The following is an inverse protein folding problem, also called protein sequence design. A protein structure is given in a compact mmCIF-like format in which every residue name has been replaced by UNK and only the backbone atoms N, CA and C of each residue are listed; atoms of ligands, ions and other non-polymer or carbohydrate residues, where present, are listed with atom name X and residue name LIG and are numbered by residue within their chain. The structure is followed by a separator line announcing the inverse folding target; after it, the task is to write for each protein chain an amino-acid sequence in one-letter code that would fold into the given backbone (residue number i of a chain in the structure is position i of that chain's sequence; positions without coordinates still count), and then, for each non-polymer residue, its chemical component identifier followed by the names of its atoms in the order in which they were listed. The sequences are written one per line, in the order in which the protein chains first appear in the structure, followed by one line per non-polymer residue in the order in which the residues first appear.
data_IF_868658335900
#
_entry.id   IF_868658335900
#
_cell.length_a   1.000
_cell.length_b   1.000
_cell.length_c   1.000
_cell.angle_alpha   90.00
_cell.angle_beta   90.00
_cell.angle_gamma   90.00
#
_symmetry.space_group_name_H-M   'P 1'
#
loop_
_entity.id
_entity.type
_entity.pdbx_description
1 polymer ?
#
# COMPACT_ATOMS: atom_id res chain seq x y z
N UNK A 1 -0.06 -14.57 9.72
CA UNK A 1 0.16 -14.15 8.59
C UNK A 1 1.66 -13.28 8.96
N UNK A 2 2.49 -13.11 8.72
CA UNK A 2 3.72 -12.52 9.05
C UNK A 2 4.24 -11.08 8.79
N UNK A 3 3.69 -10.12 9.62
CA UNK A 3 3.77 -8.65 9.03
C UNK A 3 4.69 -8.64 8.25
N UNK A 4 6.14 -8.97 8.69
CA UNK A 4 7.35 -8.77 8.06
C UNK A 4 7.44 -8.92 6.69
N UNK A 5 6.78 -10.21 6.55
CA UNK A 5 6.63 -10.84 4.80
C UNK A 5 5.78 -9.44 3.73
N UNK A 6 4.70 -9.44 4.72
CA UNK A 6 3.62 -8.12 4.57
C UNK A 6 4.36 -6.85 4.22
N UNK A 7 5.07 -6.75 4.88
CA UNK A 7 5.97 -4.99 4.58
C UNK A 7 6.25 -5.18 3.53
N UNK A 8 7.95 -6.30 3.42
CA UNK A 8 8.57 -6.08 2.22
C UNK A 8 8.12 -6.70 0.98
N UNK A 9 6.53 -7.24 1.21
CA UNK A 9 6.06 -7.26 -0.74
C UNK A 9 5.15 -5.64 -0.54
N UNK A 10 4.97 -4.94 0.60
CA UNK A 10 4.31 -3.68 0.16
C UNK A 10 5.49 -2.83 -0.60
N UNK A 11 5.80 -2.93 0.04
CA UNK A 11 7.32 -2.06 0.10
C UNK A 11 7.99 -2.16 -1.34
N UNK A 12 7.96 -3.38 -1.53
CA UNK A 12 8.46 -3.88 -3.47
C UNK A 12 7.31 -3.26 -4.11
N UNK A 13 5.81 -3.84 -3.66
CA UNK A 13 4.56 -3.19 -4.52
C UNK A 13 4.77 -1.48 -5.10
N UNK A 14 5.04 -1.16 -3.87
CA UNK A 14 5.04 0.76 -3.79
C UNK A 14 5.76 1.13 -4.65
N UNK A 15 7.19 0.49 -4.40
CA UNK A 15 8.53 1.23 -5.51
C UNK A 15 8.19 0.55 -6.81
N UNK A 16 7.90 -0.18 -7.02
CA UNK A 16 7.25 -0.35 -8.76
C UNK A 16 6.67 0.47 -8.80
N UNK A 17 5.43 0.87 -8.20
CA UNK A 17 4.65 1.68 -8.84
C UNK A 17 4.97 3.47 -9.29
N UNK A 18 5.28 3.56 -7.73
CA UNK A 18 6.08 5.26 -7.87
C UNK A 18 6.99 5.52 -7.25
N UNK A 19 8.35 4.93 -7.20
CA UNK A 19 9.76 5.31 -6.62
C UNK A 19 9.52 6.67 -5.60
N UNK A 20 8.78 7.43 -5.89
CA UNK A 20 8.55 8.52 -5.03
C UNK A 20 8.02 8.64 -3.66
N UNK A 21 7.28 7.35 -3.96
CA UNK A 21 6.53 7.12 -2.75
C UNK A 21 6.68 6.44 -2.00
N UNK A 22 6.97 6.11 -0.46
CA UNK A 22 7.57 4.79 0.73
C UNK A 22 6.29 4.39 1.34
N UNK A 23 6.72 3.13 2.13
CA UNK A 23 5.90 2.53 2.83
C UNK A 23 6.96 2.54 4.15
N UNK A 24 5.82 3.66 5.33
CA UNK A 24 6.20 3.63 6.34
C UNK A 24 5.47 2.66 7.12
N UNK A 25 4.53 2.18 7.14
CA UNK A 25 4.15 0.98 8.52
C UNK A 25 3.13 0.04 7.34
N UNK A 26 2.88 -0.77 8.19
CA UNK A 26 1.55 -1.96 8.12
C UNK A 26 1.24 -2.03 9.22
N UNK A 27 -0.15 -2.33 9.51
CA UNK A 27 -0.50 -1.68 10.95
C UNK A 27 -2.09 -2.84 11.11
N UNK A 28 -2.25 -3.36 11.54
CA UNK A 28 -2.79 -4.77 11.71
C UNK A 28 -4.02 -4.80 12.71
N UNK A 29 -5.33 -4.93 11.79
CA UNK A 29 -6.49 -4.58 12.61
C UNK A 29 -6.93 -6.33 12.35
N UNK A 30 -7.76 -6.24 12.81
CA UNK A 30 -9.12 -7.82 13.21
C UNK A 30 -9.45 -8.48 11.44
N UNK A 31 -9.62 -7.28 11.13
CA UNK A 31 -10.11 -8.06 9.39
C UNK A 31 -9.10 -7.48 8.52
N UNK A 32 -8.54 -6.31 8.41
CA UNK A 32 -7.90 -5.80 7.92
C UNK A 32 -6.31 -5.32 8.14
N UNK A 33 -5.87 -4.91 7.05
CA UNK A 33 -4.69 -4.52 7.11
C UNK A 33 -4.49 -2.61 6.70
N UNK A 34 -3.75 -1.96 7.32
CA UNK A 34 -3.60 -0.66 7.18
C UNK A 34 -2.10 -0.28 6.18
N UNK A 35 -1.92 -0.27 4.95
CA UNK A 35 -0.45 0.32 4.37
C UNK A 35 -0.20 1.97 4.28
N UNK A 36 0.46 2.09 5.19
CA UNK A 36 0.52 3.47 5.43
C UNK A 36 1.52 4.29 4.45
N UNK A 37 1.43 5.29 3.49
CA UNK A 37 2.51 5.31 2.60
C UNK A 37 2.53 6.90 2.29
N UNK A 38 3.43 7.39 2.18
CA UNK A 38 3.92 8.87 2.14
C UNK A 38 5.08 9.81 0.96
N UNK A 39 5.02 10.82 0.97
CA UNK A 39 5.45 10.93 -0.48
C UNK A 39 5.44 12.81 -0.26
N UNK A 40 6.84 12.76 0.22
CA UNK A 40 6.93 14.37 0.67
C UNK A 40 6.92 14.56 1.54
N UNK A 41 5.81 15.47 2.13
CA UNK A 41 4.94 16.18 3.41
C UNK A 41 3.77 15.13 3.89
N UNK A 42 3.30 14.72 2.63
CA UNK A 42 2.18 14.14 2.73
C UNK A 42 2.19 12.85 2.86
N UNK A 43 0.71 12.13 3.25
CA UNK A 43 0.68 10.82 3.45
C UNK A 43 -0.39 10.35 3.94
N UNK A 44 -1.11 9.23 3.37
CA UNK A 44 -2.30 8.52 3.26
C UNK A 44 -2.14 7.28 3.39
N UNK A 45 -2.80 6.37 3.59
CA UNK A 45 -3.45 5.24 3.93
C UNK A 45 -3.92 3.92 2.97
N UNK A 46 -3.72 2.50 2.57
CA UNK A 46 -4.45 2.09 1.62
C UNK A 46 -5.24 0.90 2.78
N UNK A 47 -6.45 0.35 2.77
CA UNK A 47 -6.92 -0.25 3.69
C UNK A 47 -6.92 -1.85 3.07
N UNK A 48 -6.32 -2.55 3.33
CA UNK A 48 -6.75 -4.10 2.26
C UNK A 48 -7.77 -5.49 3.59
N UNK A 49 -8.23 -5.97 2.80
CA UNK A 49 -8.74 -7.10 3.98
C UNK A 49 -7.66 -8.49 4.13
N UNK A 50 -7.77 -9.00 5.18
CA UNK A 50 -6.74 -9.58 5.35
C UNK A 50 -6.85 -10.79 4.38
N UNK A 51 -8.00 -11.32 4.09
CA UNK A 51 -8.33 -12.62 2.97
C UNK A 51 -7.63 -11.78 1.78
N UNK A 52 -8.03 -10.97 1.49
CA UNK A 52 -7.42 -10.43 -0.19
C UNK A 52 -5.60 -10.40 0.16
N UNK A 53 -5.34 -10.24 1.18
CA UNK A 53 -4.19 -9.70 1.09
C UNK A 53 -3.21 -11.60 1.26
N UNK A 54 -3.95 -11.55 2.37
CA UNK A 54 -2.96 -13.48 2.05
C UNK A 54 -3.29 -14.36 1.15
N UNK A 55 -4.27 -14.27 0.60
CA UNK A 55 -4.58 -14.74 -0.70
C UNK A 55 -3.49 -14.33 -2.03
N UNK A 56 -3.06 -12.97 -1.88
CA UNK A 56 -1.93 -12.21 -2.96
C UNK A 56 -0.42 -13.27 -2.36
N UNK A 57 0.16 -12.99 -0.82
CA UNK A 57 0.93 -13.44 -0.37
C UNK A 57 1.16 -14.73 -0.49
N UNK A 58 0.01 -15.74 -0.59
CA UNK A 58 0.25 -17.20 -0.23
C UNK A 58 -0.01 -17.86 -2.13
N UNK A 59 -0.78 -17.46 -2.81
CA UNK A 59 -0.85 -17.78 -4.08
C UNK A 59 -1.23 -16.39 -5.26
N UNK A 60 -1.01 -15.51 -4.89
CA UNK A 60 -0.83 -14.30 -6.18
C UNK A 60 -2.17 -14.26 -6.23
N UNK A 61 -3.30 -14.69 -5.93
CA UNK A 61 -4.25 -14.22 -6.04
C UNK A 61 -4.83 -12.57 -5.37
N UNK A 62 -5.51 -12.14 -6.42
CA UNK A 62 -5.74 -10.82 -6.18
C UNK A 62 -4.80 -9.55 -5.95
N UNK A 63 -4.02 -10.10 -6.73
CA UNK A 63 -2.95 -8.57 -6.93
C UNK A 63 -2.73 -7.76 -7.47
N UNK A 64 -4.06 -8.16 -8.54
CA UNK A 64 -4.76 -6.86 -9.24
C UNK A 64 -5.37 -5.81 -7.78
N UNK A 65 -6.17 -6.49 -7.64
CA UNK A 65 -7.16 -5.62 -6.73
C UNK A 65 -6.13 -4.38 -5.43
N UNK A 66 -4.77 -5.86 -5.06
CA UNK A 66 -3.69 -4.87 -4.26
C UNK A 66 -3.65 -3.84 -5.07
N UNK A 67 -2.98 -3.88 -6.15
CA UNK A 67 -2.03 -3.28 -6.99
C UNK A 67 -2.96 -1.48 -6.97
N UNK A 68 -4.26 -2.24 -7.07
CA UNK A 68 -5.25 -1.21 -7.52
C UNK A 68 -5.72 -0.32 -6.05
N UNK A 69 -5.80 -0.97 -5.16
CA UNK A 69 -5.62 0.11 -3.97
C UNK A 69 -4.35 0.86 -3.69
N UNK A 70 -3.04 0.20 -3.58
CA UNK A 70 -2.19 0.93 -3.52
C UNK A 70 -2.19 2.13 -4.35
N UNK A 71 -2.03 1.91 -5.60
CA UNK A 71 -2.57 2.81 -6.76
C UNK A 71 -3.13 4.03 -6.76
N UNK A 72 -4.50 3.74 -6.43
CA UNK A 72 -5.16 5.07 -5.55
C UNK A 72 -4.75 5.90 -4.60
N UNK A 73 -4.24 5.16 -3.41
CA UNK A 73 -3.66 6.09 -2.49
C UNK A 73 -2.21 6.98 -3.14
N UNK A 74 -1.26 5.94 -4.19
CA UNK A 74 -0.31 6.45 -4.74
C UNK A 74 -0.79 8.30 -5.20
N UNK A 75 -1.79 7.69 -6.43
CA UNK A 75 -2.63 9.01 -7.44
C UNK A 75 -2.85 10.08 -7.02
N UNK A 76 -3.68 9.48 -5.10
CA UNK A 76 -3.75 10.74 -4.24
C UNK A 76 -2.51 11.55 -4.33
N UNK A 77 -1.82 10.73 -3.40
CA UNK A 77 -0.07 11.15 -3.04
C UNK A 77 -0.14 12.57 -4.09
N UNK A 78 -0.09 11.84 -5.38
CA UNK A 78 0.85 12.67 -6.02
C UNK A 78 -0.07 13.94 -6.57
N UNK A 79 -1.30 13.99 -6.26
CA UNK A 79 -2.10 15.03 -6.63
C UNK A 79 -1.86 15.77 -5.57
N UNK A 80 -1.77 15.50 -4.45
CA UNK A 80 -1.22 16.39 -3.31
C UNK A 80 -0.12 17.03 -3.47
N UNK A 81 0.78 16.67 -3.73
CA UNK A 81 1.93 16.54 -4.11
C UNK A 81 2.49 17.90 -5.33
N UNK A 82 1.30 17.90 -6.23
CA UNK A 82 1.15 18.61 -7.39
C UNK A 82 0.06 19.85 -7.37
N UNK A 83 -0.42 19.81 -6.09
CA UNK A 83 -1.58 20.90 -6.48
C UNK A 83 -1.28 22.57 -6.48
N UNK A 84 -1.86 22.96 -7.24
CA UNK A 84 -1.06 24.42 -7.31
C UNK A 84 -1.49 25.32 -6.43
N UNK A 85 -1.04 26.63 -6.65
CA UNK A 85 -1.46 27.24 -5.53
C UNK A 85 -2.68 28.18 -5.67
#
# INVERSE_FOLDING_TARGET
MDLDKIEEAMKKMVGSLDKGTRMEAVLEDKEEFRIILSKGTHSDRATLSKGLLEGFLEGGKGGHEVKKAIGKVISKLNRMGQRPK
#
